data_IF_527881997861
#
_entry.id   IF_527881997861
#
_cell.length_a   1.000
_cell.length_b   1.000
_cell.length_c   1.000
_cell.angle_alpha   90.00
_cell.angle_beta   90.00
_cell.angle_gamma   90.00
#
_symmetry.space_group_name_H-M   'P 1'
#
loop_
_entity.id
_entity.type
_entity.pdbx_description
1 polymer ?
#
# COMPACT_ATOMS: atom_id res chain seq x y z
N UNK A 1 -14.66 -0.89 -14.57
CA UNK A 1 -13.62 -0.22 -13.46
C UNK A 1 -14.07 -0.65 -12.05
N UNK A 2 -13.52 -1.51 -11.10
CA UNK A 2 -13.88 -1.19 -9.83
C UNK A 2 -12.49 -0.32 -9.49
N UNK A 3 -13.79 0.72 -9.10
CA UNK A 3 -13.06 2.07 -8.49
C UNK A 3 -12.77 1.54 -6.45
N UNK A 4 -11.87 1.83 -6.52
CA UNK A 4 -10.73 1.36 -4.94
C UNK A 4 -10.68 3.33 -4.42
N UNK A 5 -11.12 3.33 -3.02
CA UNK A 5 -11.53 4.14 -2.22
C UNK A 5 -10.01 4.17 -1.07
N UNK A 6 -9.62 4.79 -0.75
CA UNK A 6 -8.47 4.66 0.14
C UNK A 6 -9.66 5.34 2.00
N UNK A 7 -10.26 4.44 2.17
CA UNK A 7 -11.16 5.11 3.35
C UNK A 7 -10.33 5.67 4.64
N UNK A 8 -10.04 5.08 5.54
CA UNK A 8 -8.70 5.35 5.95
C UNK A 8 -6.58 5.59 5.60
N UNK A 9 -6.80 6.30 5.92
CA UNK A 9 -5.27 6.43 5.66
C UNK A 9 -4.12 6.70 6.40
N UNK A 10 -2.81 5.90 7.04
CA UNK A 10 -2.10 6.27 7.93
C UNK A 10 -2.19 6.44 9.27
N UNK A 11 -3.19 5.55 9.86
CA UNK A 11 -3.81 5.50 10.95
C UNK A 11 -2.52 4.67 12.17
N UNK A 12 -1.89 4.37 11.72
CA UNK A 12 -0.88 3.08 12.90
C UNK A 12 0.44 4.32 13.09
N UNK A 13 0.84 3.87 14.30
CA UNK A 13 2.36 4.29 14.56
C UNK A 13 3.02 2.91 13.98
N UNK A 14 4.21 2.80 14.05
CA UNK A 14 5.26 1.94 13.80
C UNK A 14 5.16 0.55 14.50
N UNK A 15 4.74 0.76 15.93
CA UNK A 15 4.65 -0.04 16.97
C UNK A 15 3.51 -1.36 16.22
N UNK A 16 2.79 -0.69 15.28
CA UNK A 16 1.33 -1.29 15.20
C UNK A 16 -0.19 -0.77 16.25
N UNK A 17 0.13 0.46 16.94
CA UNK A 17 -0.80 1.10 17.84
C UNK A 17 -1.32 1.79 16.52
N UNK A 18 -2.82 2.30 17.64
CA UNK A 18 -3.14 3.75 16.36
C UNK A 18 -2.40 4.67 17.03
N UNK A 19 -1.99 5.48 15.73
CA UNK A 19 -1.79 7.01 16.11
C UNK A 19 -2.63 8.00 16.43
N UNK A 20 -2.20 8.59 17.47
CA UNK A 20 -3.11 9.78 17.72
C UNK A 20 -3.34 10.94 16.93
N UNK A 21 -4.99 10.77 17.12
CA UNK A 21 -4.96 11.51 15.84
C UNK A 21 -6.56 12.13 16.80
N UNK A 22 -7.13 13.05 16.40
CA UNK A 22 -8.76 13.39 16.47
C UNK A 22 -9.57 12.46 16.87
N UNK A 23 -9.63 11.88 15.80
CA UNK A 23 -10.44 10.65 15.18
C UNK A 23 -9.87 9.19 16.71
N UNK A 24 -8.98 8.81 16.81
CA UNK A 24 -8.50 7.81 17.62
C UNK A 24 -8.68 8.29 19.05
N UNK A 25 -8.69 9.70 19.16
CA UNK A 25 -9.00 10.18 20.66
C UNK A 25 -10.53 10.49 20.98
N UNK A 26 -11.26 10.55 19.76
CA UNK A 26 -12.84 10.83 20.33
C UNK A 26 -13.33 9.51 20.21
N UNK A 27 -12.66 8.48 19.30
CA UNK A 27 -13.69 7.22 19.05
C UNK A 27 -12.97 5.88 19.42
N UNK A 28 -11.44 5.74 19.17
CA UNK A 28 -10.60 4.96 19.20
C UNK A 28 -10.46 4.33 18.21
N UNK A 29 -10.82 3.16 17.93
CA UNK A 29 -11.00 2.27 17.08
C UNK A 29 -11.99 2.26 16.17
N UNK A 30 -13.31 2.47 16.52
CA UNK A 30 -14.51 2.61 15.96
C UNK A 30 -14.43 3.43 14.47
N UNK A 31 -13.91 4.58 14.63
CA UNK A 31 -13.66 5.61 13.89
C UNK A 31 -13.41 4.80 11.90
N UNK A 32 -12.91 3.53 12.24
CA UNK A 32 -12.49 2.88 10.76
C UNK A 32 -13.91 2.13 10.53
N UNK A 33 -14.52 1.52 11.64
CA UNK A 33 -16.14 0.56 11.09
C UNK A 33 -17.06 1.86 10.88
N UNK A 34 -17.31 2.98 11.28
CA UNK A 34 -17.90 3.83 11.05
C UNK A 34 -17.59 4.40 9.46
N UNK A 35 -16.40 4.61 9.21
CA UNK A 35 -15.70 5.34 7.97
C UNK A 35 -16.39 4.54 6.89
N UNK A 36 -15.78 3.22 7.37
CA UNK A 36 -16.39 1.83 6.31
C UNK A 36 -17.49 1.72 6.05
N UNK A 37 -18.66 1.80 7.16
CA UNK A 37 -20.01 1.30 6.77
C UNK A 37 -20.60 2.51 6.37
N UNK A 38 -20.10 3.66 5.95
CA UNK A 38 -20.83 5.36 5.96
C UNK A 38 -20.00 4.83 3.98
N UNK A 39 -18.95 4.40 4.15
CA UNK A 39 -18.56 4.69 2.36
C UNK A 39 -19.26 3.29 2.15
N UNK A 40 -19.36 2.30 2.42
CA UNK A 40 -20.49 1.07 1.84
C UNK A 40 -21.53 1.91 1.62
N UNK A 41 -22.54 2.51 2.32
CA UNK A 41 -24.01 3.33 2.35
C UNK A 41 -23.67 3.99 0.86
N UNK A 42 -22.43 4.42 0.97
CA UNK A 42 -22.54 5.61 -0.07
C UNK A 42 -22.62 4.90 -1.79
N UNK A 43 -21.77 3.99 -1.69
CA UNK A 43 -21.79 3.42 -2.47
C UNK A 43 -21.34 1.27 -2.42
N UNK A 44 -21.97 1.03 -2.78
CA UNK A 44 -21.82 -0.09 -2.57
C UNK A 44 -21.14 -1.09 -3.29
N UNK A 45 -20.92 -0.60 -4.35
CA UNK A 45 -20.11 -1.47 -5.81
C UNK A 45 -18.48 -1.31 -5.50
N UNK A 46 -17.85 0.23 -4.76
CA UNK A 46 -16.70 0.35 -4.62
C UNK A 46 -16.07 -1.23 -3.88
N UNK A 47 -14.28 -0.81 -3.96
CA UNK A 47 -13.75 -1.63 -3.06
C UNK A 47 -13.33 -0.42 -2.25
N UNK A 48 -13.24 -0.70 -0.73
CA UNK A 48 -13.08 -0.35 0.42
C UNK A 48 -11.57 -0.76 0.85
N UNK A 49 -10.77 0.16 0.74
CA UNK A 49 -9.19 0.37 1.35
C UNK A 49 -8.86 0.77 2.47
N UNK A 50 -7.95 0.37 3.50
CA UNK A 50 -6.99 0.81 3.99
C UNK A 50 -5.72 1.12 3.90
N UNK A 51 -5.17 2.03 3.64
CA UNK A 51 -3.93 2.33 3.20
C UNK A 51 -3.16 2.71 4.43
N UNK A 52 -1.54 2.31 3.84
CA UNK A 52 -0.54 2.83 5.02
C UNK A 52 0.75 2.79 4.43
N UNK A 53 1.65 3.78 4.88
CA UNK A 53 3.40 3.34 4.30
C UNK A 53 3.93 2.32 5.59
N UNK A 54 5.28 2.04 5.53
CA UNK A 54 6.37 1.52 6.11
C UNK A 54 5.46 0.35 5.84
N UNK A 55 4.34 -0.32 5.35
CA UNK A 55 3.95 -1.87 5.17
C UNK A 55 5.44 -2.80 4.42
N UNK A 56 6.37 -3.08 4.64
CA UNK A 56 6.88 -3.09 3.58
C UNK A 56 8.08 -4.34 4.03
N UNK A 57 7.90 -4.91 4.95
CA UNK A 57 8.17 -6.11 5.84
C UNK A 57 6.98 -6.60 6.30
N UNK A 58 7.27 -7.91 6.92
CA UNK A 58 6.61 -8.13 7.92
C UNK A 58 6.07 -8.25 9.41
N UNK A 59 6.54 -6.99 9.34
CA UNK A 59 6.80 -5.90 11.34
C UNK A 59 5.65 -6.05 11.94
N UNK A 60 5.97 -5.12 12.74
CA UNK A 60 4.99 -4.75 13.81
C UNK A 60 3.57 -3.94 13.34
N UNK A 61 4.32 -2.85 12.72
CA UNK A 61 3.30 -2.16 12.02
C UNK A 61 1.95 -3.33 11.17
N UNK A 62 2.40 -3.43 9.86
CA UNK A 62 1.87 -5.02 9.05
C UNK A 62 1.10 -5.55 10.30
N UNK A 63 1.55 -6.53 11.49
CA UNK A 63 0.73 -7.13 12.58
C UNK A 63 -0.52 -6.24 13.03
N UNK A 64 -0.27 -4.81 13.27
CA UNK A 64 -1.50 -3.77 13.94
C UNK A 64 -2.05 -4.38 12.72
N UNK A 65 -2.02 -3.81 11.45
CA UNK A 65 -2.89 -3.85 10.05
C UNK A 65 -4.43 -5.07 10.10
N UNK A 66 -2.83 -6.22 10.35
CA UNK A 66 -3.60 -7.73 10.08
C UNK A 66 -4.49 -7.86 11.17
N UNK A 67 -4.28 -7.53 12.36
CA UNK A 67 -4.74 -7.08 13.87
C UNK A 67 -6.51 -6.78 13.42
N UNK A 68 -6.10 -4.97 13.42
CA UNK A 68 -7.27 -4.43 12.81
C UNK A 68 -8.33 -4.87 12.01
N UNK A 69 -8.20 -5.14 10.81
CA UNK A 69 -8.75 -5.64 9.52
C UNK A 69 -9.61 -7.22 9.89
N UNK A 70 -8.88 -8.04 10.63
CA UNK A 70 -9.26 -9.20 11.22
C UNK A 70 -10.47 -9.02 12.32
N UNK A 71 -10.29 -7.98 13.18
CA UNK A 71 -11.38 -6.97 14.02
C UNK A 71 -12.01 -6.56 13.50
N UNK A 72 -12.23 -5.71 12.25
CA UNK A 72 -13.53 -5.13 11.90
C UNK A 72 -14.09 -6.37 10.74
N UNK A 73 -13.73 -6.83 9.84
CA UNK A 73 -13.98 -7.95 9.08
C UNK A 73 -14.58 -9.47 9.67
N UNK A 74 -14.35 -9.51 11.76
CA UNK A 74 -15.07 -10.45 12.14
C UNK A 74 -16.28 -10.87 11.96
N UNK A 75 -17.18 -10.18 11.57
CA UNK A 75 -18.83 -9.87 11.35
C UNK A 75 -19.33 -10.12 10.40
N UNK A 76 -18.96 -8.88 9.56
CA UNK A 76 -19.40 -8.93 8.26
C UNK A 76 -17.90 -7.59 7.72
N UNK A 77 -17.70 -8.57 5.98
CA UNK A 77 -16.43 -7.71 5.59
C UNK A 77 -17.32 -6.54 5.39
N UNK A 78 -16.28 -5.69 6.16
CA UNK A 78 -16.82 -3.95 5.64
C UNK A 78 -15.55 -3.84 4.94
N UNK A 79 -13.93 -3.93 5.23
CA UNK A 79 -13.10 -3.62 4.79
C UNK A 79 -12.39 -4.75 3.34
N UNK A 80 -12.71 -4.41 1.92
CA UNK A 80 -12.70 -5.38 1.07
C UNK A 80 -10.81 -5.37 0.60
N UNK A 81 -9.90 -4.46 0.98
CA UNK A 81 -8.25 -4.50 0.40
C UNK A 81 -7.53 -3.76 1.31
N UNK A 82 -6.47 -4.10 1.20
CA UNK A 82 -5.25 -3.48 1.75
C UNK A 82 -4.33 -2.63 1.13
N UNK A 83 -3.81 -1.52 1.36
CA UNK A 83 -3.14 -0.75 0.06
C UNK A 83 -1.78 -0.55 1.04
N UNK A 84 -0.49 -1.09 0.49
CA UNK A 84 1.04 -0.49 0.94
C UNK A 84 1.31 0.77 0.76
N UNK A 85 1.54 1.57 0.72
CA UNK A 85 2.20 2.84 -0.34
C UNK A 85 3.45 1.96 -0.81
N UNK A 86 4.39 1.38 -0.15
CA UNK A 86 6.07 0.92 -0.60
C UNK A 86 6.16 2.45 -1.23
N UNK A 87 6.70 3.44 -0.48
CA UNK A 87 7.65 4.41 -0.20
C UNK A 87 8.93 3.82 0.40
N UNK A 88 9.68 3.19 -0.78
CA UNK A 88 10.84 2.62 0.03
C UNK A 88 12.16 3.39 -0.40
N UNK A 89 13.36 2.83 0.49
CA UNK A 89 14.51 2.93 0.33
C UNK A 89 15.34 2.34 -0.59
N UNK A 90 16.73 2.90 -1.11
CA UNK A 90 17.63 2.10 -2.06
C UNK A 90 17.67 0.93 -1.35
N UNK A 91 17.55 -0.54 -2.16
CA UNK A 91 17.57 -1.60 -1.55
C UNK A 91 16.40 -2.03 -0.19
N UNK A 92 15.20 -1.39 -0.49
CA UNK A 92 14.21 -1.74 0.36
C UNK A 92 13.74 -2.63 0.05
N UNK A 93 13.32 -3.10 -0.95
CA UNK A 93 12.23 -4.19 -1.58
C UNK A 93 12.13 -5.75 -1.28
N UNK A 94 13.50 -5.64 -0.90
CA UNK A 94 13.45 -7.50 -0.50
C UNK A 94 12.24 -7.71 1.04
N UNK A 95 12.14 -6.94 1.63
CA UNK A 95 10.71 -7.73 2.96
C UNK A 95 9.51 -7.56 2.13
N UNK A 96 9.25 -6.55 1.08
CA UNK A 96 7.88 -6.69 0.31
C UNK A 96 7.08 -7.79 0.02
N UNK A 97 7.71 -9.48 0.12
CA UNK A 97 6.73 -10.80 -0.20
C UNK A 97 6.48 -11.00 0.88
N UNK A 98 7.17 -10.41 1.76
CA UNK A 98 6.56 -11.36 3.06
C UNK A 98 5.78 -10.45 3.41
N UNK A 99 5.52 -8.94 3.46
CA UNK A 99 4.50 -7.85 3.72
C UNK A 99 3.07 -8.35 3.15
N UNK A 100 3.03 -8.83 1.72
CA UNK A 100 2.11 -8.91 1.17
C UNK A 100 1.29 -10.46 1.54
N UNK A 101 2.46 -11.54 1.95
CA UNK A 101 1.77 -12.36 2.11
C UNK A 101 1.32 -12.54 3.52
N UNK A 102 1.42 -11.67 4.39
CA UNK A 102 1.38 -11.68 5.40
C UNK A 102 -0.76 -10.42 5.86
N UNK A 103 -0.37 -9.63 4.78
CA UNK A 103 -1.79 -8.72 4.48
C UNK A 103 -2.91 -9.50 4.05
N UNK A 104 -2.52 -10.11 2.72
CA UNK A 104 -3.76 -11.13 2.47
C UNK A 104 -3.77 -12.35 2.90
N UNK A 105 -3.62 -12.48 3.97
CA UNK A 105 -3.56 -13.78 5.14
C UNK A 105 -4.77 -13.36 5.92
N UNK A 106 -5.63 -11.95 6.20
CA UNK A 106 -6.20 -11.47 6.26
C UNK A 106 -7.76 -12.11 5.07
N UNK A 107 -7.92 -12.04 4.11
CA UNK A 107 -8.66 -12.99 2.90
C UNK A 107 -9.12 -11.40 2.49
N UNK A 108 -8.29 -10.15 2.67
CA UNK A 108 -8.61 -8.90 2.07
C UNK A 108 -8.07 -9.25 0.82
N UNK A 109 -8.11 -8.38 -0.65
CA UNK A 109 -6.73 -7.96 -1.61
C UNK A 109 -5.99 -7.35 -1.12
N UNK A 110 -4.85 -7.17 -1.70
CA UNK A 110 -4.04 -6.29 -1.86
C UNK A 110 -3.34 -5.37 -2.70
N UNK A 111 -3.03 -4.46 -2.45
CA UNK A 111 -2.52 -3.35 -3.37
C UNK A 111 -0.92 -2.87 -3.23
N UNK A 112 -0.60 -2.43 -4.38
CA UNK A 112 0.88 -1.79 -3.80
C UNK A 112 0.14 -0.14 -4.14
N UNK A 113 -0.27 0.73 -3.64
CA UNK A 113 -0.71 2.16 -3.99
C UNK A 113 0.16 3.38 -4.29
N UNK A 114 1.53 3.46 -3.60
CA UNK A 114 1.82 4.54 -4.09
C UNK A 114 3.41 4.06 -4.17
N UNK A 115 4.00 3.39 -4.93
CA UNK A 115 5.27 3.13 -5.09
C UNK A 115 6.37 4.01 -5.81
N UNK A 116 7.34 4.02 -4.64
CA UNK A 116 8.63 4.43 -5.53
C UNK A 116 10.05 4.55 -4.17
N UNK A 117 11.06 4.18 -5.00
CA UNK A 117 12.16 3.92 -4.60
C UNK A 117 13.08 4.67 -4.98
N UNK A 118 13.69 5.26 -3.64
CA UNK A 118 14.96 5.81 -3.85
C UNK A 118 16.24 5.27 -5.33
N UNK A 119 16.46 6.19 -5.85
CA UNK A 119 17.43 5.62 -6.90
C UNK A 119 16.87 5.13 -7.99
N UNK A 120 15.80 4.68 -7.68
CA UNK A 120 15.37 3.33 -8.90
C UNK A 120 16.03 2.17 -9.64
N UNK A 121 16.33 1.66 -8.74
CA UNK A 121 17.14 0.38 -8.81
C UNK A 121 16.03 -0.37 -9.78
N UNK A 122 16.62 -0.86 -11.01
CA UNK A 122 16.23 -1.65 -11.66
C UNK A 122 15.84 -3.27 -11.19
N UNK A 123 17.18 -3.89 -10.35
CA UNK A 123 16.72 -5.22 -9.65
C UNK A 123 15.21 -4.51 -7.96
N UNK A 124 15.75 -3.39 -7.95
CA UNK A 124 14.27 -3.27 -6.41
C UNK A 124 13.26 -3.23 -7.09
N UNK A 125 13.16 -2.59 -8.48
CA UNK A 125 11.54 -2.34 -8.77
C UNK A 125 10.78 -3.86 -9.33
N UNK A 126 11.69 -4.60 -10.10
CA UNK A 126 11.03 -5.87 -10.67
C UNK A 126 11.22 -6.87 -9.03
N UNK A 127 12.06 -6.44 -8.20
CA UNK A 127 11.68 -7.60 -7.05
C UNK A 127 9.96 -7.15 -6.57
N UNK A 128 9.53 -6.30 -6.18
CA UNK A 128 8.32 -5.61 -5.98
C UNK A 128 7.47 -6.07 -6.92
N UNK A 129 7.21 -5.59 -8.39
CA UNK A 129 6.73 -6.56 -9.55
C UNK A 129 6.38 -7.92 -8.66
N UNK A 130 7.75 -8.35 -8.97
CA UNK A 130 7.68 -10.13 -8.78
C UNK A 130 6.50 -10.14 -7.43
N UNK A 131 6.96 -9.75 -6.25
CA UNK A 131 6.34 -9.62 -4.57
C UNK A 131 5.00 -9.90 -5.25
N UNK A 132 4.26 -8.73 -6.25
CA UNK A 132 2.79 -8.75 -6.28
C UNK A 132 2.59 -10.17 -6.95
N UNK A 133 3.21 -10.39 -8.41
CA UNK A 133 2.68 -11.64 -8.97
C UNK A 133 2.84 -13.21 -8.34
N UNK A 134 3.81 -12.67 -7.27
CA UNK A 134 3.70 -14.11 -6.46
C UNK A 134 2.99 -14.27 -5.31
N UNK A 135 1.75 -13.09 -5.18
CA UNK A 135 0.81 -12.85 -4.38
C UNK A 135 -0.43 -13.14 -4.83
N UNK A 136 -1.21 -13.50 -4.67
CA UNK A 136 -2.57 -13.89 -5.97
C UNK A 136 -3.53 -13.12 -5.23
N UNK A 137 -3.43 -12.55 -3.96
CA UNK A 137 -4.59 -11.55 -3.52
C UNK A 137 -3.91 -10.06 -3.94
N UNK A 138 -2.90 -10.22 -4.82
CA UNK A 138 -1.93 -8.83 -5.12
C UNK A 138 -2.36 -8.16 -6.99
N UNK A 139 -3.79 -7.33 -6.74
CA UNK A 139 -4.13 -6.76 -7.66
C UNK A 139 -3.71 -5.61 -8.57
N UNK A 140 -2.84 -4.65 -7.94
CA UNK A 140 -2.37 -3.75 -8.46
C UNK A 140 -1.13 -3.46 -8.20
N UNK A 141 -0.69 -2.33 -9.18
CA UNK A 141 0.57 -1.73 -8.78
C UNK A 141 0.86 -0.18 -9.14
N UNK A 142 0.70 0.77 -8.26
CA UNK A 142 0.47 2.24 -8.74
C UNK A 142 1.23 2.86 -8.16
N UNK A 143 2.41 3.48 -9.06
CA UNK A 143 3.75 4.77 -8.80
C UNK A 143 3.02 5.87 -8.58
N UNK A 144 3.82 6.42 -7.93
CA UNK A 144 3.03 7.59 -6.92
C UNK A 144 4.23 9.21 -7.77
N UNK A 145 3.94 8.79 -9.12
CA UNK A 145 3.95 9.97 -10.16
C UNK A 145 4.93 9.52 -11.37
N UNK A 146 5.13 10.04 -12.45
CA UNK A 146 5.59 9.42 -13.56
C UNK A 146 7.26 9.82 -13.88
N UNK A 147 7.85 10.80 -13.50
CA UNK A 147 8.95 11.64 -13.60
C UNK A 147 9.71 11.86 -12.38
N UNK A 148 10.71 11.79 -11.93
CA UNK A 148 11.45 12.13 -11.03
C UNK A 148 11.81 13.59 -11.11
N UNK A 149 10.97 14.53 -11.70
CA UNK A 149 11.20 16.11 -12.26
C UNK A 149 9.78 16.33 -11.38
N UNK A 150 8.66 15.24 -10.73
CA UNK A 150 7.43 16.40 -10.18
C UNK A 150 7.24 15.34 -9.35
N UNK A 151 7.90 14.43 -9.21
CA UNK A 151 8.09 13.37 -7.43
C UNK A 151 8.14 14.38 -6.48
N UNK A 152 7.11 14.14 -5.02
CA UNK A 152 7.66 14.83 -3.87
C UNK A 152 8.55 14.35 -3.54
N UNK A 153 9.57 13.18 -4.10
CA UNK A 153 10.95 13.08 -3.39
C UNK A 153 11.94 13.36 -4.87
N UNK A 154 11.94 14.36 -5.37
CA UNK A 154 12.11 14.37 -6.56
C UNK A 154 13.93 14.35 -6.60
N UNK A 155 14.43 14.78 -5.17
CA UNK A 155 15.89 14.29 -4.68
C UNK A 155 16.37 13.41 -4.60
N UNK A 156 15.44 12.29 -4.61
CA UNK A 156 16.08 10.65 -4.32
C UNK A 156 16.23 10.13 -5.88
N UNK A 157 15.85 10.84 -6.76
CA UNK A 157 15.57 10.49 -8.27
C UNK A 157 14.31 8.98 -8.73
N UNK A 158 13.12 8.59 -7.59
CA UNK A 158 12.78 7.30 -7.45
C UNK A 158 11.84 6.41 -8.15
N UNK A 159 11.54 7.33 -9.21
CA UNK A 159 10.47 6.79 -9.95
C UNK A 159 11.09 6.27 -11.42
N UNK A 160 10.34 5.67 -12.63
CA UNK A 160 10.51 4.95 -13.72
C UNK A 160 11.06 5.58 -14.78
N UNK A 161 10.61 7.11 -14.75
CA UNK A 161 11.20 8.18 -15.77
C UNK A 161 12.10 9.16 -15.48
N UNK A 162 12.95 9.61 -15.92
CA UNK A 162 13.72 10.82 -15.27
C UNK A 162 12.99 12.22 -15.60
N UNK A 163 13.69 13.21 -15.47
CA UNK A 163 13.18 14.61 -15.21
C UNK A 163 13.39 15.09 -17.07
N UNK A 164 13.70 14.20 -18.13
CA UNK A 164 13.36 14.80 -19.46
C UNK A 164 12.04 13.55 -20.06
N UNK A 165 11.26 12.97 -18.86
CA UNK A 165 10.15 12.19 -19.42
C UNK A 165 10.42 11.01 -20.55
N UNK A 166 11.97 10.94 -19.83
CA UNK A 166 12.94 9.72 -20.76
C UNK A 166 12.53 8.15 -20.00
N UNK A 167 12.19 6.98 -20.52
CA UNK A 167 12.09 5.71 -19.47
C UNK A 167 13.56 5.74 -19.13
N UNK A 168 13.49 5.04 -17.75
CA UNK A 168 14.88 4.65 -16.92
C UNK A 168 14.97 3.29 -17.19
N UNK A 169 16.38 2.85 -16.65
CA UNK A 169 16.75 1.22 -17.16
C UNK A 169 15.47 0.55 -15.99
N UNK A 170 14.97 1.33 -14.97
CA UNK A 170 13.84 0.00 -13.71
C UNK A 170 12.63 -0.09 -14.51
N UNK A 171 12.22 0.86 -15.69
CA UNK A 171 11.41 1.14 -16.07
C UNK A 171 11.48 -0.16 -17.79
N UNK A 172 12.31 -0.34 -18.10
CA UNK A 172 12.53 -1.31 -19.21
C UNK A 172 12.53 -2.83 -18.31
N UNK A 173 13.08 -2.78 -17.16
CA UNK A 173 13.75 -3.69 -16.47
C UNK A 173 11.74 -4.91 -16.11
N UNK A 174 11.11 -3.64 -15.55
CA UNK A 174 9.89 -4.04 -14.85
C UNK A 174 8.75 -4.47 -16.18
N UNK A 175 9.02 -3.51 -17.50
CA UNK A 175 8.70 -4.33 -18.85
C UNK A 175 9.13 -5.32 -19.23
N UNK A 176 10.22 -5.68 -18.98
CA UNK A 176 10.66 -7.50 -19.70
C UNK A 176 10.53 -8.60 -18.58
N UNK A 177 9.87 -7.87 -17.37
CA UNK A 177 10.28 -9.27 -16.50
C UNK A 177 8.13 -9.32 -16.36
N UNK A 178 7.25 -9.01 -17.04
CA UNK A 178 5.95 -8.94 -16.78
C UNK A 178 5.66 -10.35 -18.07
#
# INVERSE_FOLDING_TARGET
MDHQWDVVNEIFNEDGSLRSSVFSRLMGQDFVTVAFQAARQADSTAKLYINDYNLDSNNAKVQGMVRLVNSVNSGNKLIDGIGTQAHLNAGGAGGVQAALTALAATGCEVAITELDIKGASANDYTTVLKACLNTPACVSITSWGVSDRDSWRSGDTPLLYDSNYQPKAAYNAVMSAM
#
